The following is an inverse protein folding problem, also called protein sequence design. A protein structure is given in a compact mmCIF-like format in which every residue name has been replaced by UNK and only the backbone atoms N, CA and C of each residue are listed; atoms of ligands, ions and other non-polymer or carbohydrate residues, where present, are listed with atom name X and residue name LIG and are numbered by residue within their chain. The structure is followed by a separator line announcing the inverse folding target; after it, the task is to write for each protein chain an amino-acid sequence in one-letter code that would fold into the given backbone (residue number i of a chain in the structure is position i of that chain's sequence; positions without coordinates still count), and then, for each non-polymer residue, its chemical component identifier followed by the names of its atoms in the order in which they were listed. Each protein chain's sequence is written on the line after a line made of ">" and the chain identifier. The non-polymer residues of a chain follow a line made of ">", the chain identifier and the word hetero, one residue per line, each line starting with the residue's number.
data_IF_956380599852
#
_entry.id   IF_956380599852
#
_cell.length_a   1.000
_cell.length_b   1.000
_cell.length_c   1.000
_cell.angle_alpha   90.00
_cell.angle_beta   90.00
_cell.angle_gamma   90.00
#
_symmetry.space_group_name_H-M   'P 1'
#
loop_
_entity.id
_entity.type
_entity.pdbx_description
1 polymer ?
#
# COMPACT_ATOMS: atom_id res chain seq x y z
N UNK A 1 53.13 -31.56 26.18
CA UNK A 1 52.51 -30.02 26.43
C UNK A 1 51.12 -29.94 25.75
N UNK A 2 50.26 -29.24 26.47
CA UNK A 2 48.91 -29.05 26.24
C UNK A 2 47.72 -30.46 26.40
N UNK A 3 47.89 -30.75 28.02
CA UNK A 3 46.91 -31.91 28.73
C UNK A 3 45.96 -31.13 29.83
N UNK A 4 44.55 -30.20 29.59
CA UNK A 4 44.27 -29.55 30.37
C UNK A 4 43.81 -30.36 31.68
N UNK A 5 43.64 -29.93 32.77
CA UNK A 5 43.20 -30.21 33.66
C UNK A 5 41.40 -29.60 34.17
N UNK A 6 40.49 -30.12 34.91
CA UNK A 6 39.67 -29.16 34.97
C UNK A 6 38.47 -30.70 35.66
N UNK A 7 39.26 -30.65 36.64
CA UNK A 7 38.26 -31.32 37.94
C UNK A 7 36.52 -31.36 37.76
N UNK A 8 36.78 -32.90 37.73
CA UNK A 8 35.53 -33.68 38.56
C UNK A 8 35.14 -32.73 39.63
N UNK A 9 33.52 -32.14 39.82
CA UNK A 9 32.95 -31.94 41.32
C UNK A 9 31.75 -33.03 40.90
N UNK A 10 31.51 -34.40 41.56
CA UNK A 10 30.48 -34.57 41.83
C UNK A 10 29.15 -34.20 42.76
N UNK A 11 28.36 -33.85 42.03
CA UNK A 11 26.88 -33.94 43.39
C UNK A 11 25.87 -35.30 43.08
N UNK A 12 26.35 -36.32 43.60
CA UNK A 12 25.43 -37.63 43.52
C UNK A 12 23.94 -36.99 44.49
N UNK A 13 22.56 -37.04 44.18
CA UNK A 13 21.55 -37.33 44.65
C UNK A 13 20.59 -37.88 43.71
N UNK A 14 20.71 -39.24 43.18
CA UNK A 14 19.64 -39.99 43.75
C UNK A 14 18.20 -40.22 43.54
N UNK A 15 17.57 -40.72 42.65
CA UNK A 15 16.33 -41.44 42.62
C UNK A 15 14.96 -40.51 43.02
N UNK A 16 14.00 -40.75 42.23
CA UNK A 16 12.63 -41.17 42.23
C UNK A 16 11.74 -41.14 41.42
N UNK A 17 11.13 -41.71 40.44
CA UNK A 17 10.01 -41.59 39.78
C UNK A 17 8.45 -40.45 40.31
N UNK A 18 8.45 -39.71 39.72
CA UNK A 18 6.91 -39.42 39.62
C UNK A 18 6.80 -38.60 38.32
N UNK A 19 5.89 -39.58 36.78
CA UNK A 19 5.27 -39.70 36.13
C UNK A 19 4.07 -38.92 36.07
N UNK A 20 4.12 -37.69 36.58
CA UNK A 20 2.83 -36.26 36.85
C UNK A 20 3.03 -35.16 36.03
N UNK A 21 2.22 -35.54 35.22
CA UNK A 21 1.38 -34.07 34.50
C UNK A 21 2.40 -32.88 34.34
N UNK A 22 3.21 -32.43 33.14
CA UNK A 22 3.04 -31.14 32.66
C UNK A 22 2.66 -30.76 31.15
N UNK A 23 1.77 -31.32 30.68
CA UNK A 23 0.89 -31.29 29.56
C UNK A 23 -0.10 -29.85 29.96
N UNK A 24 0.07 -28.90 29.95
CA UNK A 24 -0.62 -27.64 30.03
C UNK A 24 0.48 -26.42 30.03
N UNK A 25 0.75 -26.61 28.81
CA UNK A 25 1.07 -25.23 28.43
C UNK A 25 1.56 -24.81 27.36
N UNK A 26 1.18 -25.72 26.42
CA UNK A 26 1.55 -25.55 24.47
C UNK A 26 0.14 -25.42 24.15
N UNK A 27 -0.87 -24.63 24.89
CA UNK A 27 -1.29 -24.09 24.19
C UNK A 27 -2.20 -22.49 24.60
N UNK A 28 -1.12 -21.63 24.76
CA UNK A 28 -0.96 -20.12 25.27
C UNK A 28 -0.45 -19.69 24.25
N UNK A 29 0.48 -20.68 23.43
CA UNK A 29 1.87 -19.43 22.62
C UNK A 29 1.06 -19.26 20.94
N UNK A 30 0.08 -19.80 20.41
CA UNK A 30 -0.23 -19.85 19.25
C UNK A 30 -1.04 -18.72 19.14
N UNK A 31 -1.77 -18.48 20.20
CA UNK A 31 -3.16 -17.15 19.98
C UNK A 31 -2.35 -16.04 19.88
N UNK A 32 -0.72 -15.46 19.81
CA UNK A 32 -0.57 -14.19 20.43
C UNK A 32 0.34 -13.47 18.51
N UNK A 33 0.57 -14.69 17.97
CA UNK A 33 1.25 -14.27 16.49
C UNK A 33 0.06 -13.76 15.41
N UNK A 34 -1.43 -14.74 15.92
CA UNK A 34 -2.35 -13.83 14.72
C UNK A 34 -2.77 -12.79 15.36
N UNK A 35 -2.76 -12.02 16.25
CA UNK A 35 -3.14 -10.74 16.98
C UNK A 35 -2.24 -9.90 15.80
N UNK A 36 -0.76 -10.01 15.65
CA UNK A 36 -0.51 -8.70 15.27
C UNK A 36 -0.25 -8.85 13.90
N UNK A 37 -0.62 -9.36 12.93
CA UNK A 37 -0.69 -9.73 11.81
C UNK A 37 -1.48 -8.86 11.13
N UNK A 38 -2.80 -8.76 11.80
CA UNK A 38 -4.05 -8.38 11.75
C UNK A 38 -4.18 -6.78 12.03
N UNK A 39 -3.55 -6.23 12.77
CA UNK A 39 -3.50 -4.61 13.14
C UNK A 39 -2.60 -4.19 11.63
N UNK A 40 -1.77 -4.66 11.02
CA UNK A 40 -1.41 -3.98 9.81
C UNK A 40 -1.96 -3.88 8.72
N UNK A 41 -2.50 -5.15 8.73
CA UNK A 41 -3.66 -5.40 7.60
C UNK A 41 -4.90 -4.25 7.53
N UNK A 42 -5.33 -4.18 8.90
CA UNK A 42 -6.67 -3.62 8.80
C UNK A 42 -6.07 -1.92 8.69
N UNK A 43 -5.11 -1.37 8.28
CA UNK A 43 -4.51 0.07 8.12
C UNK A 43 -4.33 0.56 6.74
N UNK A 44 -3.61 -0.95 6.09
CA UNK A 44 -3.95 -0.87 4.37
C UNK A 44 -5.11 -0.31 3.85
N UNK A 45 -6.39 -1.06 4.18
CA UNK A 45 -7.85 -0.99 3.58
C UNK A 45 -8.32 0.39 3.13
N UNK A 46 -7.95 1.73 3.41
CA UNK A 46 -8.10 3.03 3.08
C UNK A 46 -6.87 3.91 2.18
N UNK A 47 -5.78 3.23 2.00
CA UNK A 47 -5.00 3.94 1.21
C UNK A 47 -4.76 4.01 -0.09
N UNK A 48 -5.89 3.18 -0.63
CA UNK A 48 -6.15 3.55 -2.14
C UNK A 48 -7.69 3.90 -2.41
N UNK A 49 -7.78 4.62 -2.99
CA UNK A 49 -9.52 4.85 -2.74
C UNK A 49 -10.29 4.63 -4.31
N UNK A 50 -11.48 3.82 -4.47
CA UNK A 50 -11.94 3.85 -5.94
C UNK A 50 -13.27 4.99 -5.81
N UNK A 51 -13.14 5.99 -6.88
CA UNK A 51 -13.77 6.99 -6.69
C UNK A 51 -14.70 7.33 -8.37
N UNK A 52 -15.32 7.67 -8.01
CA UNK A 52 -16.61 7.58 -9.25
C UNK A 52 -16.34 9.01 -10.06
N UNK A 53 -16.97 9.55 -11.11
CA UNK A 53 -16.75 10.75 -12.13
C UNK A 53 -17.09 11.88 -11.00
N UNK A 54 -18.46 11.58 -10.05
CA UNK A 54 -18.62 12.47 -9.51
C UNK A 54 -17.91 12.55 -8.21
N UNK A 55 -17.36 12.11 -7.24
CA UNK A 55 -16.46 12.10 -6.60
C UNK A 55 -15.14 12.74 -7.10
N UNK A 56 -14.62 12.54 -8.66
CA UNK A 56 -13.95 12.94 -8.98
C UNK A 56 -13.88 14.58 -9.01
N UNK A 57 -14.86 15.01 -9.62
CA UNK A 57 -15.70 16.73 -9.44
C UNK A 57 -15.84 17.01 -8.12
N UNK A 58 -16.15 16.29 -7.38
CA UNK A 58 -16.11 16.98 -5.60
C UNK A 58 -14.73 17.34 -5.32
N UNK A 59 -13.82 15.81 -5.50
CA UNK A 59 -12.66 16.19 -4.41
C UNK A 59 -11.54 16.37 -5.47
N UNK A 60 -11.17 16.25 -6.50
CA UNK A 60 -10.70 16.82 -7.79
C UNK A 60 -10.63 18.48 -8.03
N UNK A 61 -11.11 17.80 -8.91
CA UNK A 61 -11.93 19.31 -9.86
C UNK A 61 -12.96 18.98 -10.96
N UNK A 62 -14.05 20.05 -10.73
CA UNK A 62 -15.21 20.20 -11.41
C UNK A 62 -14.82 20.39 -12.62
N UNK A 63 -14.72 19.16 -13.59
CA UNK A 63 -14.18 19.95 -15.05
C UNK A 63 -15.62 20.58 -16.20
N UNK A 64 -16.66 20.47 -15.38
CA UNK A 64 -17.81 20.95 -16.25
C UNK A 64 -17.87 22.55 -16.04
N UNK A 65 -17.58 22.90 -14.93
CA UNK A 65 -17.60 24.44 -14.96
C UNK A 65 -16.55 24.84 -15.33
N UNK A 66 -14.99 24.69 -14.73
CA UNK A 66 -13.74 24.89 -14.82
C UNK A 66 -12.80 24.76 -15.80
N UNK A 67 -13.03 25.84 -16.62
CA UNK A 67 -12.13 25.83 -18.14
C UNK A 67 -10.83 25.54 -17.99
N UNK A 68 -10.31 25.60 -16.90
CA UNK A 68 -8.73 25.91 -16.14
C UNK A 68 -8.65 25.03 -15.13
N UNK A 69 -7.43 24.16 -14.78
CA UNK A 69 -6.82 23.33 -13.87
C UNK A 69 -7.32 24.15 -12.94
N UNK A 70 -8.18 23.56 -11.88
CA UNK A 70 -8.24 23.83 -10.36
C UNK A 70 -8.30 22.76 -9.28
N UNK A 71 -7.37 22.23 -9.23
CA UNK A 71 -7.11 21.49 -7.86
C UNK A 71 -7.88 21.89 -6.65
N UNK A 72 -9.17 21.41 -6.06
CA UNK A 72 -9.72 21.47 -4.58
C UNK A 72 -8.87 20.22 -3.62
N UNK A 73 -7.79 19.36 -4.05
CA UNK A 73 -7.54 18.40 -2.92
C UNK A 73 -6.22 19.43 -1.68
N UNK A 74 -6.28 18.88 -0.11
CA UNK A 74 -5.70 19.71 0.16
C UNK A 74 -4.16 19.03 0.63
N UNK A 75 -3.75 17.58 -0.06
CA UNK A 75 -3.03 17.25 -0.48
C UNK A 75 -2.70 16.57 -2.09
N UNK A 76 -0.80 16.62 -2.46
CA UNK A 76 -0.86 16.05 -3.75
C UNK A 76 -1.52 14.52 -4.15
N UNK A 77 -2.12 14.45 -5.29
CA UNK A 77 -2.73 13.27 -5.10
C UNK A 77 -2.29 12.62 -6.87
N UNK A 78 -2.51 11.46 -7.01
CA UNK A 78 -2.96 10.46 -8.02
C UNK A 78 -3.63 9.72 -8.31
N UNK A 79 -3.97 9.60 -9.69
CA UNK A 79 -5.74 9.60 -10.44
C UNK A 79 -5.08 7.69 -11.18
N UNK A 80 -5.38 6.90 -10.80
CA UNK A 80 -5.36 5.90 -11.41
C UNK A 80 -6.06 5.44 -12.48
N UNK A 81 -6.53 5.92 -13.61
CA UNK A 81 -7.13 5.12 -14.97
C UNK A 81 -6.73 3.71 -15.12
N UNK A 82 -7.93 2.95 -14.71
CA UNK A 82 -7.76 1.48 -14.95
C UNK A 82 -9.01 0.53 -15.13
N UNK A 83 -9.24 -0.27 -15.20
CA UNK A 83 -9.86 -1.32 -15.75
C UNK A 83 -9.81 -2.89 -15.23
N UNK A 84 -10.89 -3.70 -14.95
CA UNK A 84 -10.61 -4.79 -14.41
C UNK A 84 -10.36 -5.91 -15.06
N UNK A 85 -10.29 -5.92 -16.49
CA UNK A 85 -9.50 -7.08 -17.39
C UNK A 85 -8.06 -6.58 -17.43
N UNK A 86 -7.84 -5.44 -17.31
CA UNK A 86 -6.32 -5.04 -17.68
C UNK A 86 -4.92 -5.86 -16.56
N UNK A 87 -4.09 -6.59 -17.59
CA UNK A 87 -2.97 -7.44 -16.87
C UNK A 87 -2.18 -6.19 -15.94
N UNK A 88 -1.86 -5.63 -16.90
CA UNK A 88 -0.73 -4.48 -16.34
C UNK A 88 -1.07 -3.39 -15.51
N UNK A 89 -2.68 -3.39 -15.21
CA UNK A 89 -2.77 -2.45 -13.90
C UNK A 89 -2.99 -3.49 -12.52
N UNK A 90 -3.49 -4.52 -12.91
CA UNK A 90 -3.10 -6.03 -12.01
C UNK A 90 -1.71 -5.72 -11.05
N UNK A 91 -0.42 -5.46 -11.99
CA UNK A 91 0.57 -5.46 -11.26
C UNK A 91 0.70 -4.15 -10.76
N UNK A 92 0.31 -3.43 -11.47
CA UNK A 92 0.13 -1.81 -10.43
C UNK A 92 -0.36 -1.62 -9.51
N UNK A 93 -1.25 -1.98 -9.37
CA UNK A 93 -2.33 -2.41 -7.87
C UNK A 93 -1.74 -2.53 -6.50
N UNK A 94 -1.13 -3.30 -6.41
CA UNK A 94 -0.04 -4.02 -5.31
C UNK A 94 0.92 -2.96 -4.95
N UNK A 95 1.50 -2.17 -6.10
CA UNK A 95 2.50 -0.78 -5.84
C UNK A 95 1.79 -0.20 -5.19
N UNK A 96 1.07 0.83 -6.06
CA UNK A 96 0.47 1.74 -5.34
C UNK A 96 -0.58 1.58 -4.20
N UNK A 97 -0.57 0.63 -3.62
CA UNK A 97 -1.28 0.32 -2.22
C UNK A 97 -0.05 0.44 -1.39
N UNK A 98 1.11 -0.26 -1.91
CA UNK A 98 2.43 0.05 -0.92
C UNK A 98 3.12 1.29 -0.98
N UNK A 99 3.05 2.19 -2.13
CA UNK A 99 3.53 3.20 -2.00
C UNK A 99 2.35 4.14 -1.39
N UNK A 100 1.06 4.37 -1.37
CA UNK A 100 0.33 5.30 -0.64
C UNK A 100 0.07 4.60 0.72
N UNK A 101 0.55 3.70 0.71
CA UNK A 101 0.77 3.04 3.34
C UNK A 101 2.17 3.84 3.17
N UNK A 102 2.69 4.12 2.09
CA UNK A 102 4.12 4.31 2.79
C UNK A 102 4.24 6.37 2.62
N UNK A 103 3.32 6.73 1.65
CA UNK A 103 3.61 8.24 1.45
C UNK A 103 1.78 8.65 2.55
N UNK A 104 1.49 7.72 3.38
CA UNK A 104 -0.18 8.24 3.92
C UNK A 104 0.55 9.69 4.81
N UNK A 105 -0.81 10.09 4.68
CA UNK A 105 -1.06 11.57 4.88
C UNK A 105 -0.19 12.76 4.27
N UNK A 106 0.62 12.27 3.31
CA UNK A 106 1.19 13.31 2.10
C UNK A 106 0.84 13.20 0.42
N UNK A 107 -0.01 11.93 0.20
CA UNK A 107 -0.45 12.20 -1.04
C UNK A 107 -2.01 11.09 -0.73
N UNK A 108 -2.39 11.32 -1.71
CA UNK A 108 -4.07 10.70 -2.00
C UNK A 108 -3.74 10.15 -2.99
N UNK A 109 -4.29 8.65 -3.13
CA UNK A 109 -4.18 8.02 -4.33
C UNK A 109 -5.79 7.41 -4.08
N UNK A 110 -6.27 7.77 -5.88
CA UNK A 110 -7.25 7.38 -6.19
C UNK A 110 -7.28 6.48 -7.53
N UNK A 111 -7.97 5.95 -7.69
CA UNK A 111 -8.36 4.73 -8.57
C UNK A 111 -9.94 5.01 -9.47
N UNK A 112 -9.75 5.22 -10.45
CA UNK A 112 -11.12 5.44 -11.59
C UNK A 112 -11.25 4.05 -12.62
N UNK A 113 -12.27 3.15 -12.50
CA UNK A 113 -12.91 1.93 -13.25
C UNK A 113 -13.38 2.55 -14.92
N UNK A 114 -12.62 2.79 -15.88
CA UNK A 114 -13.10 3.46 -16.69
C UNK A 114 -14.13 2.45 -17.70
N UNK A 115 -14.24 1.73 -17.05
CA UNK A 115 -15.63 1.24 -17.98
C UNK A 115 -16.85 1.56 -17.36
N UNK A 116 -16.75 2.00 -16.21
CA UNK A 116 -18.11 2.48 -15.51
C UNK A 116 -17.92 3.75 -15.20
N UNK A 117 -17.01 4.49 -15.69
CA UNK A 117 -16.80 6.25 -15.54
C UNK A 117 -15.97 7.01 -16.29
N UNK A 118 -16.68 6.63 -17.94
CA UNK A 118 -16.31 7.11 -19.08
C UNK A 118 -16.33 8.33 -19.12
N UNK A 119 -16.70 8.97 -18.59
CA UNK A 119 -17.00 10.72 -18.93
C UNK A 119 -15.45 11.04 -18.38
N UNK A 120 -15.61 10.72 -17.12
CA UNK A 120 -14.18 11.47 -17.08
C UNK A 120 -12.58 10.73 -17.78
N UNK A 121 -12.95 9.69 -18.13
CA UNK A 121 -11.71 8.99 -18.88
C UNK A 121 -12.23 9.22 -20.35
N UNK A 122 -13.08 10.22 -20.35
CA UNK A 122 -12.70 10.33 -22.52
C UNK A 122 -12.47 12.35 -22.18
N UNK A 123 -12.68 12.78 -20.83
CA UNK A 123 -12.28 13.72 -20.98
C UNK A 123 -10.98 14.36 -20.56
N UNK A 124 -10.03 13.88 -19.89
CA UNK A 124 -8.78 13.06 -19.61
C UNK A 124 -8.14 12.95 -21.27
N UNK A 125 -8.96 12.33 -21.98
CA UNK A 125 -7.99 11.32 -23.55
C UNK A 125 -7.48 10.12 -22.90
N UNK A 126 -8.09 9.86 -22.00
CA UNK A 126 -7.59 8.63 -21.69
C UNK A 126 -7.86 7.37 -22.89
N UNK A 127 -6.71 7.31 -23.39
CA UNK A 127 -6.45 5.84 -24.99
C UNK A 127 -5.73 4.59 -24.50
N UNK A 128 -5.10 4.67 -23.57
CA UNK A 128 -4.21 3.25 -23.08
C UNK A 128 -4.24 3.37 -21.19
N UNK A 129 -4.36 1.96 -20.58
CA UNK A 129 -4.56 2.18 -19.73
C UNK A 129 -3.15 0.81 -18.85
N UNK A 130 -2.80 1.05 -17.98
CA UNK A 130 -2.95 1.69 -17.01
C UNK A 130 -2.19 3.33 -17.38
N UNK A 131 -2.92 4.25 -16.58
CA UNK A 131 -2.61 6.07 -16.84
C UNK A 131 -3.23 6.66 -15.52
N UNK A 132 -1.80 7.19 -15.54
CA UNK A 132 -1.72 7.98 -14.16
C UNK A 132 -1.92 9.81 -13.94
N UNK A 133 -2.89 10.25 -13.52
CA UNK A 133 -2.61 11.30 -13.47
C UNK A 133 -2.47 12.26 -12.04
N UNK A 134 -0.96 12.76 -11.86
CA UNK A 134 0.04 13.15 -11.25
C UNK A 134 -0.62 13.95 -10.82
N UNK A 135 -1.27 14.58 -9.93
CA UNK A 135 -1.68 16.37 -9.08
C UNK A 135 -0.79 16.72 -7.81
N UNK A 136 0.13 17.68 -8.53
CA UNK A 136 0.83 18.29 -7.73
C UNK A 136 0.09 19.52 -6.86
N UNK A 137 0.73 19.40 -5.89
CA UNK A 137 -0.18 20.97 -4.79
C UNK A 137 -0.59 21.73 -5.23
N UNK A 138 0.27 22.45 -6.24
CA UNK A 138 0.39 23.54 -7.42
C UNK A 138 1.26 23.05 -8.36
N UNK A 139 0.67 24.28 -9.51
CA UNK A 139 0.89 23.58 -10.95
C UNK A 139 -0.39 22.91 -11.53
N UNK A 140 0.28 22.46 -13.24
CA UNK A 140 -0.57 21.68 -13.72
C UNK A 140 -0.21 20.32 -13.40
N UNK A 141 -1.44 19.22 -13.31
CA UNK A 141 -1.17 18.11 -13.20
C UNK A 141 -0.36 17.16 -14.59
N UNK A 142 0.39 15.74 -14.53
CA UNK A 142 0.60 15.10 -15.49
C UNK A 142 0.22 13.99 -15.63
N UNK A 143 0.29 13.56 -17.28
CA UNK A 143 -0.13 12.25 -17.39
C UNK A 143 1.47 11.47 -17.08
N UNK A 144 1.04 10.11 -16.88
CA UNK A 144 1.82 9.45 -17.00
C UNK A 144 1.47 7.56 -17.57
N UNK A 145 1.94 7.50 -18.38
CA UNK A 145 0.95 6.12 -19.08
C UNK A 145 2.06 4.61 -19.13
N UNK A 146 1.34 3.96 -18.65
CA UNK A 146 2.16 2.44 -18.99
C UNK A 146 2.35 2.12 -17.49
N UNK A 147 3.00 0.80 -17.22
CA UNK A 147 2.75 0.15 -15.99
C UNK A 147 4.73 0.55 -15.63
N UNK A 148 5.18 1.07 -14.49
CA UNK A 148 6.11 1.07 -14.15
C UNK A 148 6.63 -0.30 -13.17
N UNK A 149 8.07 -0.57 -12.97
CA UNK A 149 8.24 -1.21 -11.54
C UNK A 149 8.35 -0.14 -10.13
N UNK A 150 8.07 -0.79 -8.89
CA UNK A 150 8.00 -0.12 -7.56
C UNK A 150 8.64 1.34 -7.68
N UNK A 151 10.45 1.01 -7.94
CA UNK A 151 11.37 1.74 -7.70
C UNK A 151 10.85 3.14 -8.56
N UNK A 152 11.18 2.90 -10.04
CA UNK A 152 10.99 3.94 -11.05
C UNK A 152 9.00 4.39 -10.26
N UNK A 153 8.03 3.90 -10.44
CA UNK A 153 6.96 4.59 -10.01
C UNK A 153 7.14 5.64 -8.85
N UNK A 154 8.27 5.08 -7.60
CA UNK A 154 8.35 5.84 -6.50
C UNK A 154 8.92 7.26 -6.71
N UNK A 155 9.70 6.82 -7.76
CA UNK A 155 10.72 8.24 -8.33
C UNK A 155 10.12 9.23 -9.01
N UNK A 156 9.01 8.70 -9.89
CA UNK A 156 7.96 9.45 -10.69
C UNK A 156 7.34 10.06 -9.62
N UNK A 157 6.46 9.75 -8.43
CA UNK A 157 5.70 10.36 -7.05
C UNK A 157 6.88 11.24 -6.78
N UNK A 158 8.19 11.12 -6.74
CA UNK A 158 9.02 12.25 -5.74
C UNK A 158 9.03 13.44 -6.65
N UNK A 159 9.58 13.24 -8.36
CA UNK A 159 9.71 13.78 -8.82
C UNK A 159 8.46 15.10 -9.42
N UNK A 160 7.04 14.17 -9.31
CA UNK A 160 5.85 14.75 -9.70
C UNK A 160 5.11 15.44 -8.75
N UNK A 161 5.18 14.77 -7.35
CA UNK A 161 4.84 15.21 -6.27
C UNK A 161 4.74 15.88 -5.13
N UNK A 162 6.55 15.48 -4.73
CA UNK A 162 7.08 16.11 -3.74
C UNK A 162 8.08 16.22 -3.90
N UNK A 163 8.47 17.13 -4.45
CA UNK A 163 9.30 17.69 -5.10
C UNK A 163 9.47 19.09 -3.20
#
# INVERSE_FOLDING_TARGET
>A
MKGISMKRRNVLVAIVATLVFASCNRTAQSAKQEKQQVEANKTSEKAVQTITSQDFKMKIMDYEKETQWKFKGDKPAIVDFYATWCGPCKIMSPILEQLAGKYKGRIDVYQIDIDKEREVAMQFGIQSIPAFLMIPKSGRPQMIVGAHDQAEFEQIIKENLLK
#
